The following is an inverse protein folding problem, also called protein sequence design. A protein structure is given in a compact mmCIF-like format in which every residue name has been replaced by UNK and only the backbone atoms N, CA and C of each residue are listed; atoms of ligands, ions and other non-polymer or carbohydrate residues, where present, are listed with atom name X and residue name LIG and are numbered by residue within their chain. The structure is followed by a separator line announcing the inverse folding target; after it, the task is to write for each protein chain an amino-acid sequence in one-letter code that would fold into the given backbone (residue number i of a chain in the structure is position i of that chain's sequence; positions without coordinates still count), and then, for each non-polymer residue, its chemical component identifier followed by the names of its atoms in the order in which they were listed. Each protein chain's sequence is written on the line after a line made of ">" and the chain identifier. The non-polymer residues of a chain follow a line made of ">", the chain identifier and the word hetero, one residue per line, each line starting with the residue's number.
data_IF_485032146278
#
_entry.id   IF_485032146278
#
_cell.length_a   1.000
_cell.length_b   1.000
_cell.length_c   1.000
_cell.angle_alpha   90.00
_cell.angle_beta   90.00
_cell.angle_gamma   90.00
#
_symmetry.space_group_name_H-M   'P 1'
#
loop_
_entity.id
_entity.type
_entity.pdbx_description
1 polymer ?
#
# COMPACT_ATOMS: atom_id res chain seq x y z
N UNK A 1 0.84 18.25 -6.61
CA UNK A 1 1.60 18.48 -5.41
C UNK A 1 1.69 17.71 -4.45
N UNK A 2 3.40 17.35 -4.33
CA UNK A 2 3.46 16.02 -3.73
C UNK A 2 3.35 16.33 -2.11
N UNK A 3 1.90 15.23 -1.74
CA UNK A 3 1.53 15.26 -0.33
C UNK A 3 2.40 14.51 0.38
N UNK A 4 3.37 14.99 0.98
CA UNK A 4 4.00 14.59 2.21
C UNK A 4 3.64 14.11 3.56
N UNK A 5 3.09 13.18 3.78
CA UNK A 5 2.65 12.76 5.28
C UNK A 5 2.40 11.24 5.68
N UNK A 6 2.98 10.98 6.74
CA UNK A 6 3.58 9.86 7.23
C UNK A 6 2.31 8.40 7.12
N UNK A 7 2.65 7.49 6.88
CA UNK A 7 1.75 6.20 6.44
C UNK A 7 0.98 6.76 7.97
N UNK A 8 0.78 6.51 8.87
CA UNK A 8 -0.11 6.74 9.78
C UNK A 8 -0.91 7.81 9.93
N UNK A 9 -0.51 8.67 9.52
CA UNK A 9 -1.71 9.91 9.38
C UNK A 9 -2.78 9.25 8.11
N UNK A 10 -1.69 8.94 7.42
CA UNK A 10 -2.53 8.07 6.23
C UNK A 10 -3.55 7.16 6.90
N UNK A 11 -3.02 6.77 7.09
CA UNK A 11 -4.08 5.52 7.79
C UNK A 11 -5.16 5.95 9.22
N UNK A 12 -4.83 6.98 9.46
CA UNK A 12 -5.63 7.80 10.65
C UNK A 12 -7.13 8.33 9.41
N UNK A 13 -6.34 8.65 8.16
CA UNK A 13 -7.56 9.64 7.55
C UNK A 13 -8.33 8.77 7.01
N UNK A 14 -7.82 7.70 6.53
CA UNK A 14 -8.55 7.00 5.95
C UNK A 14 -9.53 5.96 6.44
N UNK A 15 -9.50 5.98 8.09
CA UNK A 15 -9.70 5.52 8.55
C UNK A 15 -9.64 3.68 8.77
N UNK A 16 -8.91 3.41 8.34
CA UNK A 16 -7.85 1.76 8.20
C UNK A 16 -7.40 1.09 8.95
N UNK A 17 -7.56 0.09 9.12
CA UNK A 17 -6.74 -0.67 9.75
C UNK A 17 -5.32 -1.31 9.24
N UNK A 18 -4.47 -0.92 10.09
CA UNK A 18 -2.99 -1.07 9.44
C UNK A 18 -2.84 -2.29 10.15
N UNK A 19 -2.42 -3.63 8.71
CA UNK A 19 -2.18 -5.01 8.96
C UNK A 19 -0.64 -5.26 8.62
N UNK A 20 0.02 -5.90 9.25
CA UNK A 20 1.24 -6.07 9.04
C UNK A 20 2.01 -4.94 8.50
N UNK A 21 1.90 -4.06 9.64
CA UNK A 21 2.79 -2.67 9.23
C UNK A 21 3.73 -2.32 10.75
N UNK A 22 4.94 -2.98 10.50
CA UNK A 22 6.03 -2.20 10.70
C UNK A 22 6.47 -1.04 11.47
N UNK A 23 6.23 -0.94 12.32
CA UNK A 23 6.45 0.43 13.59
C UNK A 23 7.36 1.85 12.48
N UNK A 24 8.52 0.85 12.31
CA UNK A 24 9.22 1.92 11.26
C UNK A 24 8.36 2.52 10.07
N UNK A 25 7.50 1.49 9.27
CA UNK A 25 6.95 2.10 8.31
C UNK A 25 5.80 3.37 8.81
N UNK A 26 5.13 3.55 9.86
CA UNK A 26 4.09 4.38 10.44
C UNK A 26 4.60 5.91 10.37
N UNK A 27 6.31 6.22 10.20
CA UNK A 27 6.60 7.06 10.85
C UNK A 27 7.15 7.24 9.01
N UNK A 28 7.22 6.11 8.13
CA UNK A 28 7.88 6.79 6.61
C UNK A 28 6.41 7.69 5.57
N UNK A 29 7.44 8.68 4.69
CA UNK A 29 6.93 9.63 4.89
C UNK A 29 6.38 8.40 3.23
N UNK A 30 4.75 9.25 2.83
CA UNK A 30 4.71 8.47 1.38
C UNK A 30 4.26 9.96 0.33
N UNK A 31 5.12 9.31 -0.74
CA UNK A 31 5.17 10.54 -1.64
C UNK A 31 3.57 10.75 -2.54
N UNK A 32 3.04 9.70 -2.76
CA UNK A 32 1.95 9.49 -3.68
C UNK A 32 1.56 8.10 -3.34
N UNK A 33 0.43 8.38 -4.15
CA UNK A 33 -0.66 6.62 -4.28
C UNK A 33 -0.40 6.31 -5.96
N UNK A 34 -0.37 4.78 -5.86
CA UNK A 34 -0.55 4.57 -7.46
C UNK A 34 -0.98 3.47 -6.96
N UNK A 35 -2.33 3.19 -8.69
CA UNK A 35 -2.77 1.73 -8.87
C UNK A 35 -2.37 1.31 -9.67
N UNK A 36 -1.29 1.21 -10.46
CA UNK A 36 -0.48 0.65 -11.29
C UNK A 36 0.57 0.75 -11.22
N UNK A 37 1.50 -1.02 -10.90
CA UNK A 37 2.74 -1.72 -10.55
C UNK A 37 3.92 -0.63 -11.29
N UNK A 38 3.43 -0.56 -12.42
CA UNK A 38 4.54 -0.37 -13.97
C UNK A 38 4.67 1.46 -13.50
N UNK A 39 4.12 1.98 -13.27
CA UNK A 39 4.39 3.37 -12.87
C UNK A 39 4.57 3.89 -11.49
N UNK A 40 4.76 2.33 -10.38
CA UNK A 40 5.24 2.62 -8.97
C UNK A 40 6.53 3.45 -8.68
N UNK A 41 7.06 3.93 -7.73
CA UNK A 41 8.02 4.29 -7.62
C UNK A 41 8.32 3.91 -6.29
N UNK A 42 9.98 3.85 -5.52
CA UNK A 42 10.10 3.62 -4.06
C UNK A 42 9.56 5.19 -3.41
N UNK A 43 8.93 4.38 -2.47
CA UNK A 43 7.82 5.43 -1.43
C UNK A 43 6.76 5.87 -1.84
N UNK A 44 6.51 5.22 -2.79
CA UNK A 44 4.89 5.47 -2.98
C UNK A 44 4.49 4.51 -2.63
N UNK A 45 3.11 4.59 -2.06
CA UNK A 45 1.59 3.20 -1.90
C UNK A 45 1.14 2.66 -3.24
N UNK A 46 1.34 1.42 -3.00
CA UNK A 46 0.19 0.58 -3.70
C UNK A 46 -0.96 0.43 -3.79
N UNK A 47 -2.08 1.21 -4.82
CA UNK A 47 -3.76 1.01 -3.83
C UNK A 47 -4.36 -0.64 -5.05
N UNK A 48 -4.31 -2.26 -4.08
CA UNK A 48 -5.17 -2.92 -4.72
C UNK A 48 -6.10 -2.91 -5.09
N UNK A 49 -6.43 -2.50 -5.79
CA UNK A 49 -8.18 -2.53 -6.61
C UNK A 49 -7.87 -4.07 -7.06
N UNK A 50 -9.70 -4.42 -6.46
CA UNK A 50 -10.11 -6.00 -7.74
C UNK A 50 -11.11 -5.00 -8.88
N UNK A 51 -10.38 -5.24 -9.87
CA UNK A 51 -11.23 -5.05 -11.34
C UNK A 51 -11.60 -6.16 -11.69
N UNK A 52 -12.38 -6.08 -12.75
CA UNK A 52 -13.58 -7.36 -13.10
C UNK A 52 -12.56 -8.10 -14.27
N UNK A 53 -11.48 -8.07 -14.17
CA UNK A 53 -10.35 -8.32 -15.15
C UNK A 53 -8.69 -8.79 -14.24
N UNK A 54 -8.45 -8.10 -13.20
CA UNK A 54 -7.59 -7.87 -12.76
C UNK A 54 -7.63 -7.90 -11.26
N UNK A 55 -6.85 -8.57 -10.33
CA UNK A 55 -6.83 -8.75 -9.09
C UNK A 55 -5.53 -8.29 -8.59
N UNK A 56 -5.47 -6.98 -7.93
CA UNK A 56 -4.76 -6.30 -7.43
C UNK A 56 -3.72 -6.86 -6.35
N UNK A 57 -4.47 -8.11 -5.81
CA UNK A 57 -3.63 -8.65 -4.89
C UNK A 57 -2.58 -9.82 -5.52
N UNK A 58 -2.45 -10.15 -6.74
CA UNK A 58 -1.15 -10.46 -6.90
C UNK A 58 -0.20 -9.87 -7.35
N UNK A 59 -0.15 -8.51 -7.26
CA UNK A 59 0.54 -7.88 -7.41
C UNK A 59 1.19 -6.95 -5.96
N UNK A 60 0.97 -7.34 -5.06
CA UNK A 60 1.42 -6.94 -3.52
C UNK A 60 2.94 -7.19 -3.67
N UNK A 61 3.45 -8.65 -4.22
CA UNK A 61 4.97 -9.26 -3.97
C UNK A 61 5.94 -8.13 -5.00
N UNK A 62 5.19 -7.73 -6.53
CA UNK A 62 5.81 -7.31 -7.31
C UNK A 62 5.92 -5.21 -6.93
N UNK A 63 4.51 -5.02 -5.70
CA UNK A 63 4.52 -4.03 -5.24
C UNK A 63 6.00 -3.74 -4.11
N UNK A 64 6.31 -4.38 -3.45
CA UNK A 64 7.12 -4.84 -2.47
C UNK A 64 8.20 -4.50 -3.05
N UNK A 65 8.75 -5.47 -4.10
CA UNK A 65 10.10 -5.41 -4.80
C UNK A 65 10.67 -4.37 -5.36
N UNK A 66 9.03 -3.29 -5.75
CA UNK A 66 9.72 -2.14 -6.90
C UNK A 66 10.12 -1.02 -5.42
N UNK A 67 10.32 -1.48 -4.27
CA UNK A 67 9.87 -0.50 -3.02
C UNK A 67 8.63 0.16 -2.32
N UNK A 68 7.36 -0.40 -2.64
CA UNK A 68 6.44 0.61 -2.12
C UNK A 68 6.24 -0.07 -0.52
N UNK A 69 6.03 1.56 -0.03
CA UNK A 69 5.59 1.81 1.45
C UNK A 69 5.04 0.67 2.19
N UNK A 70 3.57 0.85 1.39
CA UNK A 70 2.34 0.21 2.00
C UNK A 70 1.74 -0.22 0.62
N UNK A 71 0.88 -1.24 0.71
CA UNK A 71 -0.44 -1.59 0.07
C UNK A 71 -1.78 -0.91 0.73
N UNK A 72 -2.46 -0.58 -0.14
CA UNK A 72 -4.11 -0.53 0.67
C UNK A 72 -4.70 -1.54 -0.68
N UNK A 73 -5.53 -2.38 0.30
CA UNK A 73 -6.76 -3.88 -0.06
C UNK A 73 -7.95 -3.33 0.70
N UNK A 74 -8.88 -3.94 -0.44
CA UNK A 74 -10.10 -3.76 0.00
C UNK A 74 -10.49 -4.87 0.78
N UNK A 75 -9.59 -5.91 1.29
CA UNK A 75 -9.47 -7.16 2.37
C UNK A 75 -8.96 -6.88 2.81
N UNK A 76 -8.95 -7.48 4.55
CA UNK A 76 -8.12 -7.97 5.37
C UNK A 76 -7.31 -9.05 4.89
N UNK A 77 -6.14 -9.10 4.51
CA UNK A 77 -5.25 -10.60 3.76
C UNK A 77 -4.61 -10.87 5.32
N UNK A 78 -5.21 -11.63 5.94
CA UNK A 78 -5.32 -12.42 6.80
C UNK A 78 -3.85 -13.18 6.76
N UNK A 79 -2.67 -13.27 7.22
CA UNK A 79 -1.12 -14.05 6.84
C UNK A 79 -1.44 -15.46 7.14
N UNK A 80 -2.39 -15.99 7.83
CA UNK A 80 -2.65 -17.49 7.77
C UNK A 80 -2.63 -18.58 6.64
N UNK A 81 -2.62 -17.74 5.43
CA UNK A 81 -3.67 -18.93 4.13
C UNK A 81 -2.57 -19.36 4.02
N UNK A 82 -1.59 -20.95 4.70
CA UNK A 82 -0.74 -21.62 4.04
C UNK A 82 -1.94 -22.68 3.40
#
# INVERSE_FOLDING_TARGET
>A
MPCRLPVAQLVDILAAEPVNLPAEVGTSLCKGITTDTRSLKPGEIFLALRGEKYDGHDFLEVALDKGAIAAITDLQEDPGRC
#
